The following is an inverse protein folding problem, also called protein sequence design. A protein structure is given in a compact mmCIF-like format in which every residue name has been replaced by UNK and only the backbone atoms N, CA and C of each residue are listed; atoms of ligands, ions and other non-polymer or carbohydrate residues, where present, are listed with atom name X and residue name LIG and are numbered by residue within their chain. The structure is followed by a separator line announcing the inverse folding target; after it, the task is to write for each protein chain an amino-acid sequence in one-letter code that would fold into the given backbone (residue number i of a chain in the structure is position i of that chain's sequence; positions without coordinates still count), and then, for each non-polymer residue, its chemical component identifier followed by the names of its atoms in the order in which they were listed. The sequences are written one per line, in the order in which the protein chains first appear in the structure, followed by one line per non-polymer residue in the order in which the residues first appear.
data_IF_646860879449
#
_entry.id   IF_646860879449
#
_cell.length_a   1.000
_cell.length_b   1.000
_cell.length_c   1.000
_cell.angle_alpha   90.00
_cell.angle_beta   90.00
_cell.angle_gamma   90.00
#
_symmetry.space_group_name_H-M   'P 1'
#
loop_
_entity.id
_entity.type
_entity.pdbx_description
1 polymer ?
#
# COMPACT_ATOMS: atom_id res chain seq x y z
N UNK A 1 -18.67 24.17 -17.85
CA UNK A 1 -18.29 22.78 -17.50
C UNK A 1 -16.77 22.99 -16.14
N UNK A 2 -16.73 22.51 -15.19
CA UNK A 2 -15.75 22.37 -14.81
C UNK A 2 -15.81 20.93 -14.68
N UNK A 3 -14.55 20.52 -15.51
CA UNK A 3 -14.38 19.37 -15.55
C UNK A 3 -12.52 19.66 -14.40
N UNK A 4 -13.02 19.61 -13.12
CA UNK A 4 -11.74 19.51 -11.96
C UNK A 4 -10.87 18.32 -12.64
N UNK A 5 -9.59 18.90 -13.41
CA UNK A 5 -8.44 17.96 -13.88
C UNK A 5 -8.05 17.56 -12.42
N UNK A 6 -8.28 16.44 -11.82
CA UNK A 6 -7.66 15.77 -10.65
C UNK A 6 -6.20 15.41 -11.21
N UNK A 7 -5.35 16.15 -10.82
CA UNK A 7 -3.95 16.11 -10.89
C UNK A 7 -3.76 14.75 -10.44
N UNK A 8 -3.11 13.80 -11.18
CA UNK A 8 -2.95 12.31 -11.15
C UNK A 8 -1.32 13.01 -10.95
N UNK A 9 -1.33 12.71 -9.98
CA UNK A 9 0.42 13.27 -9.25
C UNK A 9 1.19 12.26 -9.19
N UNK A 10 1.66 12.06 -10.25
CA UNK A 10 1.60 10.93 -11.34
C UNK A 10 3.47 10.67 -10.26
N UNK A 11 3.06 9.80 -9.57
CA UNK A 11 3.84 8.73 -8.81
C UNK A 11 4.25 8.00 -10.45
N UNK A 12 5.73 7.67 -10.50
CA UNK A 12 6.48 7.15 -11.85
C UNK A 12 5.65 5.77 -10.94
N UNK A 13 5.00 5.22 -12.34
CA UNK A 13 4.06 4.12 -12.29
C UNK A 13 4.88 2.82 -11.07
N UNK A 14 5.19 2.88 -10.21
CA UNK A 14 5.44 1.42 -9.25
C UNK A 14 4.83 0.25 -9.64
N UNK A 15 5.49 -0.21 -10.50
CA UNK A 15 5.01 -1.99 -10.52
C UNK A 15 4.33 -2.29 -9.61
N UNK A 16 5.20 -2.20 -8.43
CA UNK A 16 4.42 -3.27 -7.28
C UNK A 16 3.17 -2.93 -6.36
N UNK A 17 2.91 -1.27 -6.45
CA UNK A 17 1.74 -0.40 -6.43
C UNK A 17 0.90 -0.83 -7.50
N UNK A 18 1.32 -0.59 -9.06
CA UNK A 18 0.41 -1.10 -9.60
C UNK A 18 -0.63 -2.53 -9.70
N UNK A 19 0.27 -3.24 -9.42
CA UNK A 19 -0.04 -4.63 -9.02
C UNK A 19 -0.99 -4.84 -8.25
N UNK A 20 -0.86 -4.63 -7.02
CA UNK A 20 -1.97 -4.38 -6.11
C UNK A 20 -3.24 -4.09 -6.69
N UNK A 21 -3.19 -2.36 -7.44
CA UNK A 21 -4.58 -1.99 -7.73
C UNK A 21 -5.48 -2.56 -8.97
N UNK A 22 -4.85 -3.19 -9.33
CA UNK A 22 -5.12 -4.71 -10.39
C UNK A 22 -5.58 -5.55 -9.98
N UNK A 23 -4.94 -6.10 -8.22
CA UNK A 23 -5.69 -6.97 -8.06
C UNK A 23 -4.50 -8.61 -8.30
N UNK A 24 -3.48 -8.15 -9.20
CA UNK A 24 -2.79 -9.23 -10.04
C UNK A 24 -1.66 -9.64 -9.15
N UNK A 25 -1.90 -10.82 -7.97
CA UNK A 25 -0.80 -11.25 -7.40
C UNK A 25 0.06 -12.00 -8.13
N UNK A 26 -0.12 -12.41 -8.59
CA UNK A 26 1.24 -13.48 -9.34
C UNK A 26 2.48 -12.48 -9.59
N UNK A 27 2.10 -10.90 -10.45
CA UNK A 27 3.01 -10.15 -10.46
C UNK A 27 3.40 -9.05 -9.60
N UNK A 28 2.51 -9.13 -8.34
CA UNK A 28 2.97 -8.89 -6.84
C UNK A 28 3.91 -9.84 -6.49
N UNK A 29 3.86 -10.66 -6.27
CA UNK A 29 4.94 -11.64 -5.57
C UNK A 29 6.27 -11.95 -6.51
N UNK A 30 5.85 -11.84 -7.94
CA UNK A 30 7.37 -11.57 -8.94
C UNK A 30 8.14 -10.41 -8.56
N UNK A 31 7.64 -9.42 -8.68
CA UNK A 31 7.99 -7.95 -8.20
C UNK A 31 8.45 -7.86 -6.51
N UNK A 32 8.16 -8.56 -5.54
CA UNK A 32 8.97 -8.73 -4.17
C UNK A 32 9.95 -9.53 -4.17
N UNK A 33 9.94 -10.74 -4.96
CA UNK A 33 11.00 -11.73 -5.51
C UNK A 33 11.48 -11.12 -6.30
N UNK A 34 11.92 -10.11 -6.61
CA UNK A 34 12.50 -8.87 -7.42
C UNK A 34 13.29 -8.27 -7.07
N UNK A 35 13.06 -8.04 -5.85
CA UNK A 35 13.36 -7.35 -4.71
C UNK A 35 13.19 -5.71 -4.28
N UNK A 36 11.60 -5.76 -4.99
CA UNK A 36 10.96 -4.17 -4.86
C UNK A 36 10.57 -4.11 -3.07
N UNK A 37 10.66 -2.87 -2.48
CA UNK A 37 10.63 -2.91 -1.00
C UNK A 37 9.12 -2.85 -0.85
N UNK A 38 9.28 -3.96 0.37
CA UNK A 38 7.55 -4.22 0.85
C UNK A 38 7.30 -3.40 1.70
N UNK A 39 7.81 -2.02 1.61
CA UNK A 39 7.29 -1.44 3.25
C UNK A 39 6.70 0.29 1.83
N UNK A 40 7.09 0.45 1.08
CA UNK A 40 6.79 1.42 -0.19
C UNK A 40 7.05 1.24 -0.81
N UNK A 41 6.22 2.15 -2.21
CA UNK A 41 5.82 2.06 -3.37
C UNK A 41 7.10 2.39 -4.13
N UNK A 42 8.30 2.59 -3.27
CA UNK A 42 9.53 3.02 -4.10
C UNK A 42 10.57 2.69 -3.39
N UNK A 43 11.53 2.42 -4.21
CA UNK A 43 13.09 1.78 -4.14
C UNK A 43 13.98 2.41 -3.99
N UNK A 44 13.97 3.40 -3.94
CA UNK A 44 14.96 4.90 -3.60
C UNK A 44 14.86 5.03 -1.97
N UNK A 45 16.05 5.58 -2.03
CA UNK A 45 16.51 6.75 -0.70
C UNK A 45 15.04 7.33 0.38
N UNK A 46 14.79 6.36 1.14
CA UNK A 46 13.60 6.69 1.77
C UNK A 46 13.80 7.97 2.55
N UNK A 47 13.85 9.18 2.86
CA UNK A 47 13.88 10.51 3.32
C UNK A 47 12.50 10.35 3.77
N UNK A 48 11.94 10.90 5.00
CA UNK A 48 11.02 11.51 5.40
C UNK A 48 10.06 12.52 4.21
N UNK A 49 11.11 13.62 4.15
CA UNK A 49 10.37 14.62 2.89
C UNK A 49 9.92 13.61 1.65
N UNK A 50 10.34 12.64 1.06
CA UNK A 50 9.62 12.27 -0.09
C UNK A 50 8.52 11.86 0.65
N UNK A 51 8.46 10.68 1.30
CA UNK A 51 6.98 10.30 2.59
C UNK A 51 6.14 11.92 2.51
N UNK A 52 6.57 12.77 2.86
CA UNK A 52 5.58 13.42 3.29
C UNK A 52 5.29 14.71 2.03
N UNK A 53 5.93 14.48 1.03
CA UNK A 53 5.60 15.09 -0.89
C UNK A 53 4.74 14.37 -1.29
N UNK A 54 4.05 13.20 -0.34
CA UNK A 54 3.25 12.33 -1.11
C UNK A 54 3.31 11.38 -2.48
N UNK A 55 4.92 11.39 -2.35
CA UNK A 55 5.90 10.59 -3.59
C UNK A 55 5.77 8.79 -2.99
N UNK A 56 5.80 8.40 -1.65
CA UNK A 56 5.75 7.56 -1.58
C UNK A 56 4.63 6.71 -0.23
N UNK A 57 3.55 5.72 -0.74
CA UNK A 57 3.27 5.13 0.06
C UNK A 57 3.30 4.19 0.81
N UNK A 58 2.82 3.87 1.85
CA UNK A 58 3.10 2.33 2.36
C UNK A 58 2.12 1.46 1.82
N UNK A 59 2.84 0.00 1.33
CA UNK A 59 2.35 -0.76 0.56
C UNK A 59 1.12 -1.53 1.53
N UNK A 60 1.25 -1.59 3.44
CA UNK A 60 0.31 -2.67 3.61
C UNK A 60 -0.76 -1.87 3.62
N UNK A 61 -0.71 -0.12 3.60
CA UNK A 61 -1.36 0.47 3.95
C UNK A 61 -2.27 0.31 2.15
N UNK A 62 -1.65 0.90 1.78
CA UNK A 62 -2.31 0.62 -0.12
C UNK A 62 -3.23 -0.92 -0.36
N UNK A 63 -2.61 -2.04 -0.30
CA UNK A 63 -3.36 -2.79 -0.26
C UNK A 63 -4.44 -3.32 0.50
N UNK A 64 -4.31 -2.61 1.79
CA UNK A 64 -5.69 -2.76 2.71
C UNK A 64 -6.51 -1.67 1.86
N UNK A 65 -6.46 -0.59 1.95
CA UNK A 65 -7.38 0.55 0.71
C UNK A 65 -7.77 0.23 -0.15
N UNK A 66 -7.36 -0.72 -0.88
CA UNK A 66 -7.44 -1.27 -2.31
C UNK A 66 -8.25 -2.65 -1.90
N UNK A 67 -8.71 -2.75 -1.03
CA UNK A 67 -9.02 -4.39 -0.57
C UNK A 67 -8.53 -5.18 -1.39
N UNK A 68 -7.36 -6.01 -1.32
CA UNK A 68 -6.83 -6.77 -1.79
C UNK A 68 -7.24 -7.87 -0.91
N UNK A 69 -6.86 -9.07 -1.50
CA UNK A 69 -7.02 -10.90 -0.79
C UNK A 69 -5.92 -10.55 0.75
N UNK A 70 -6.20 -11.03 1.44
CA UNK A 70 -4.74 -11.59 2.35
C UNK A 70 -3.77 -11.94 2.00
N UNK A 71 -3.69 -12.39 0.79
CA UNK A 71 -2.30 -12.82 0.23
C UNK A 71 -1.29 -11.94 -0.32
N UNK A 72 -1.87 -10.62 -0.57
CA UNK A 72 -1.18 -9.59 -1.00
C UNK A 72 -0.59 -9.25 1.17
N UNK A 73 -1.24 -9.24 1.64
CA UNK A 73 -0.59 -8.40 2.81
C UNK A 73 0.47 -9.60 3.45
N UNK A 74 -0.39 -11.21 3.57
CA UNK A 74 1.04 -12.09 3.91
C UNK A 74 2.18 -11.54 3.08
N UNK A 75 2.33 -11.42 1.86
CA UNK A 75 3.00 -12.05 0.94
C UNK A 75 4.01 -10.43 1.61
N UNK A 76 3.77 -8.89 1.13
CA UNK A 76 4.42 -8.00 2.35
C UNK A 76 4.76 -8.46 3.36
N UNK A 77 4.54 -9.18 4.27
CA UNK A 77 4.96 -9.49 5.65
C UNK A 77 5.81 -10.49 5.52
N UNK A 78 5.94 -11.70 4.64
CA UNK A 78 7.00 -12.33 4.39
C UNK A 78 8.11 -11.70 4.01
N UNK A 79 8.11 -10.84 2.81
CA UNK A 79 9.13 -10.23 2.28
C UNK A 79 10.01 -9.02 3.46
N UNK A 80 8.96 -9.44 5.11
CA UNK A 80 9.72 -8.21 5.84
C UNK A 80 9.39 -6.53 5.70
N UNK A 81 7.79 -6.64 5.61
CA UNK A 81 7.01 -5.32 5.73
C UNK A 81 6.82 -5.40 7.11
N UNK A 82 6.89 -3.84 7.41
CA UNK A 82 6.71 -3.63 8.78
C UNK A 82 5.24 -3.03 8.95
N UNK A 83 4.57 -3.44 9.42
CA UNK A 83 3.62 -3.42 9.97
C UNK A 83 2.98 -1.98 10.99
N UNK A 84 3.96 -1.64 11.44
CA UNK A 84 4.21 -0.54 12.31
C UNK A 84 4.08 0.88 11.61
N UNK A 85 4.56 0.99 10.47
CA UNK A 85 4.45 2.02 9.13
C UNK A 85 3.41 2.75 8.62
N UNK A 86 2.12 1.85 9.21
CA UNK A 86 0.92 1.97 8.55
C UNK A 86 0.29 2.89 9.51
N UNK A 87 -0.41 4.62 8.78
CA UNK A 87 -0.34 5.33 9.89
C UNK A 87 -2.36 5.73 10.10
N UNK A 88 -2.59 4.19 10.40
CA UNK A 88 -3.75 4.25 11.07
C UNK A 88 -4.42 4.54 12.29
N UNK A 89 -3.37 4.80 12.90
CA UNK A 89 -3.51 5.12 14.75
C UNK A 89 -3.48 6.57 14.81
N UNK A 90 -3.30 7.36 13.68
CA UNK A 90 -3.31 8.93 13.04
C UNK A 90 -4.91 9.31 12.15
N UNK A 91 -5.56 8.03 11.74
CA UNK A 91 -6.75 7.98 11.45
C UNK A 91 -8.11 8.59 11.79
N UNK A 92 -8.74 9.14 11.67
CA UNK A 92 -10.23 9.60 11.96
C UNK A 92 -11.40 8.44 11.48
N UNK A 93 -11.97 7.94 12.97
CA UNK A 93 -12.85 7.18 12.99
C UNK A 93 -13.85 6.98 11.03
N UNK A 94 -13.95 8.30 11.01
CA UNK A 94 -15.10 8.45 9.79
C UNK A 94 -14.65 8.22 8.83
N UNK A 95 -13.60 8.02 8.39
CA UNK A 95 -12.20 8.04 7.11
C UNK A 95 -12.38 6.07 7.57
N UNK A 96 -12.26 5.71 8.34
CA UNK A 96 -11.71 4.75 8.90
C UNK A 96 -13.28 3.90 8.23
N UNK A 97 -14.45 4.33 8.84
CA UNK A 97 -15.74 3.96 8.03
C UNK A 97 -16.06 3.66 6.55
N UNK A 98 -15.61 4.37 6.07
CA UNK A 98 -15.85 4.64 4.46
C UNK A 98 -14.63 3.74 3.86
N UNK A 99 -13.94 3.23 4.61
CA UNK A 99 -12.98 2.10 3.49
C UNK A 99 -13.65 0.73 3.91
N UNK A 100 -13.46 0.21 2.31
CA UNK A 100 -14.16 -1.39 2.52
C UNK A 100 -12.69 -2.18 2.45
N UNK A 101 -12.53 -2.46 3.53
CA UNK A 101 -11.54 -3.55 3.60
C UNK A 101 -11.74 -4.76 3.88
N UNK A 102 -10.98 -5.68 3.29
CA UNK A 102 -11.25 -7.12 2.74
C UNK A 102 -10.89 -7.51 4.70
N UNK A 103 -12.12 -8.02 5.23
CA UNK A 103 -11.44 -8.11 6.87
C UNK A 103 -10.59 -9.68 7.00
N UNK A 104 -10.49 -10.45 6.25
CA UNK A 104 -9.48 -11.21 6.33
C UNK A 104 -8.05 -10.74 5.71
N UNK A 105 -7.67 -9.95 5.01
CA UNK A 105 -6.70 -9.43 5.33
C UNK A 105 -6.46 -8.31 6.02
N UNK A 106 -7.30 -7.95 6.81
CA UNK A 106 -7.23 -6.92 7.99
C UNK A 106 -7.01 -7.75 9.32
N UNK A 107 -7.75 -9.03 9.36
CA UNK A 107 -7.15 -10.20 10.63
C UNK A 107 -5.72 -10.06 10.44
N UNK A 108 -5.19 -10.44 9.25
CA UNK A 108 -3.85 -11.07 9.21
C UNK A 108 -3.10 -9.56 9.32
N UNK A 109 -3.27 -8.65 8.82
CA UNK A 109 -2.67 -7.50 9.13
C UNK A 109 -2.49 -7.21 10.89
N UNK A 110 -3.31 -6.90 11.50
CA UNK A 110 -3.47 -7.16 12.78
C UNK A 110 -3.03 -8.04 13.75
N UNK A 111 -2.97 -9.46 13.35
CA UNK A 111 -1.66 -10.12 13.81
C UNK A 111 -0.44 -10.14 14.05
N UNK A 112 0.02 -9.49 12.65
CA UNK A 112 1.36 -9.01 12.70
C UNK A 112 1.83 -8.00 13.70
N UNK A 113 1.35 -6.61 13.57
CA UNK A 113 1.42 -5.93 14.22
C UNK A 113 1.31 -6.02 15.74
#
# INVERSE_FOLDING_TARGET
SMFGTRTLTTLAPCPLFISAAYHHLPCFRMLLNAGANPNYNFNGPVNREVLLKGRASCMLDAVLKLGCESAFVSLLLDHGADPYLVPWDELDPDTMVRLKVNAEALRVYQEAK
#
